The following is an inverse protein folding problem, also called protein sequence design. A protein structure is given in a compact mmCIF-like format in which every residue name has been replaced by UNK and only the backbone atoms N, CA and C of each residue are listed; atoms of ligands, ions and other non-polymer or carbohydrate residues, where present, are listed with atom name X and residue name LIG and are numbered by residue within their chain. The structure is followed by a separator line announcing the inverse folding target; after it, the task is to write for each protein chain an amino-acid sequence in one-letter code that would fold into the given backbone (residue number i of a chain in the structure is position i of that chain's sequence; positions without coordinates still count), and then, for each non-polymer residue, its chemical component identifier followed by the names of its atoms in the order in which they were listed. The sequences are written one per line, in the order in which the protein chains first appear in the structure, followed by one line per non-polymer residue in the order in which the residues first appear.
data_IF_976780962587
#
_entry.id   IF_976780962587
#
_cell.length_a   1.000
_cell.length_b   1.000
_cell.length_c   1.000
_cell.angle_alpha   90.00
_cell.angle_beta   90.00
_cell.angle_gamma   90.00
#
_symmetry.space_group_name_H-M   'P 1'
#
loop_
_entity.id
_entity.type
_entity.pdbx_description
1 polymer ?
#
# COMPACT_ATOMS: atom_id res chain seq x y z
N UNK A 1 -6.41 -17.12 -6.45
CA UNK A 1 -5.72 -15.46 -5.63
C UNK A 1 -6.23 -14.52 -6.71
N UNK A 2 -7.32 -13.77 -6.38
CA UNK A 2 -7.60 -12.18 -6.69
C UNK A 2 -6.50 -10.97 -6.15
N UNK A 3 -6.27 -10.42 -7.19
CA UNK A 3 -5.78 -8.55 -6.59
C UNK A 3 -6.62 -8.26 -6.05
N UNK A 4 -6.41 -7.55 -4.60
CA UNK A 4 -7.26 -6.73 -4.03
C UNK A 4 -6.68 -5.24 -3.62
N UNK A 5 -7.02 -3.85 -4.01
CA UNK A 5 -6.25 -2.62 -4.21
C UNK A 5 -6.85 -1.98 -3.13
N UNK A 6 -5.93 -2.00 -1.98
CA UNK A 6 -6.56 -0.85 -0.90
C UNK A 6 -6.11 0.14 -1.38
N UNK A 7 -6.92 1.46 -1.41
CA UNK A 7 -6.75 3.04 -1.21
C UNK A 7 -7.53 3.79 -0.10
N UNK A 8 -6.54 4.26 0.74
CA UNK A 8 -6.76 4.89 1.87
C UNK A 8 -6.94 6.40 1.53
N UNK A 9 -7.54 7.12 1.42
CA UNK A 9 -7.94 8.59 1.12
C UNK A 9 -8.71 9.12 1.86
N UNK A 10 -7.42 10.81 2.28
CA UNK A 10 -8.07 11.56 3.32
C UNK A 10 -7.30 12.86 2.32
N UNK A 11 -8.61 13.99 1.82
CA UNK A 11 -8.58 14.95 1.18
C UNK A 11 -7.63 14.84 -0.16
N UNK A 12 -8.68 14.00 -1.28
CA UNK A 12 -7.53 13.93 -2.56
C UNK A 12 -8.39 14.00 -3.22
N UNK A 13 -9.71 15.33 -3.78
CA UNK A 13 -10.30 15.13 -4.44
C UNK A 13 -9.74 15.25 -5.89
N UNK A 14 -8.46 16.06 -6.35
CA UNK A 14 -7.78 16.15 -7.38
C UNK A 14 -6.86 15.11 -8.03
N UNK A 15 -6.56 14.04 -7.14
CA UNK A 15 -5.38 13.13 -7.63
C UNK A 15 -6.10 11.71 -7.26
N UNK A 16 -7.29 11.59 -6.54
CA UNK A 16 -8.18 10.04 -6.83
C UNK A 16 -8.59 9.60 -7.37
N UNK A 17 -9.70 10.64 -8.61
CA UNK A 17 -10.24 10.46 -9.89
C UNK A 17 -8.63 10.17 -10.55
N UNK A 18 -7.90 10.86 -10.55
CA UNK A 18 -6.31 10.22 -11.75
C UNK A 18 -5.67 9.01 -11.30
N UNK A 19 -5.91 8.55 -10.27
CA UNK A 19 -5.03 7.04 -9.60
C UNK A 19 -5.81 6.21 -9.90
N UNK A 20 -7.16 6.59 -9.99
CA UNK A 20 -8.28 5.00 -9.97
C UNK A 20 -7.86 4.71 -11.63
N UNK A 21 -7.90 6.14 -12.48
CA UNK A 21 -7.81 5.59 -14.24
C UNK A 21 -6.51 5.52 -14.54
N UNK A 22 -5.44 5.41 -13.91
CA UNK A 22 -4.34 4.94 -14.11
C UNK A 22 -4.09 3.78 -12.96
N UNK A 23 -4.59 2.81 -12.19
CA UNK A 23 -4.65 1.68 -11.72
C UNK A 23 -5.86 0.64 -12.99
N UNK A 24 -6.70 1.42 -13.88
CA UNK A 24 -6.86 0.74 -14.60
C UNK A 24 -6.13 0.34 -15.98
N UNK A 25 -6.18 1.66 -16.23
CA UNK A 25 -5.15 1.95 -17.76
C UNK A 25 -3.73 0.99 -17.88
N UNK A 26 -2.77 0.80 -16.72
CA UNK A 26 -1.68 0.69 -16.18
C UNK A 26 -1.50 -0.96 -16.11
N UNK A 27 -2.89 -1.39 -15.55
CA UNK A 27 -2.71 -2.88 -15.38
C UNK A 27 -4.22 -3.29 -15.98
N UNK A 28 -4.46 -3.31 -17.17
CA UNK A 28 -5.69 -3.69 -17.89
C UNK A 28 -5.76 -5.26 -17.92
N UNK A 29 -4.51 -6.08 -18.22
CA UNK A 29 -5.14 -7.76 -17.90
C UNK A 29 -5.22 -8.18 -16.44
N UNK A 30 -5.18 -7.35 -15.72
CA UNK A 30 -5.15 -8.12 -14.17
C UNK A 30 -6.35 -7.51 -13.57
N UNK A 31 -7.02 -8.94 -13.10
CA UNK A 31 -8.50 -9.10 -12.42
C UNK A 31 -8.51 -8.80 -11.45
N UNK A 32 -8.80 -7.18 -10.75
CA UNK A 32 -8.70 -6.90 -9.27
C UNK A 32 -9.96 -6.25 -8.92
N UNK A 33 -9.78 -6.10 -7.81
CA UNK A 33 -11.16 -5.43 -6.96
C UNK A 33 -10.40 -3.92 -6.20
N UNK A 34 -10.82 -3.12 -6.00
CA UNK A 34 -10.52 -1.82 -5.65
C UNK A 34 -11.45 -1.58 -4.55
N UNK A 35 -10.83 -1.13 -3.43
CA UNK A 35 -11.22 -1.01 -2.19
C UNK A 35 -10.71 0.55 -1.84
N UNK A 36 -12.10 1.75 -2.01
CA UNK A 36 -11.63 2.65 -1.38
C UNK A 36 -12.07 2.98 0.01
N UNK A 37 -11.28 3.61 0.99
CA UNK A 37 -11.60 4.17 2.43
C UNK A 37 -11.17 5.46 2.52
N UNK A 38 -12.51 5.56 2.70
CA UNK A 38 -12.22 7.34 2.55
C UNK A 38 -12.62 7.50 4.30
N UNK A 39 -11.19 8.35 4.99
CA UNK A 39 -10.72 8.43 6.10
C UNK A 39 -11.60 9.52 6.39
N UNK A 40 -12.81 10.58 6.42
CA UNK A 40 -13.47 11.20 6.29
C UNK A 40 -13.26 12.30 5.32
N UNK A 41 -12.86 12.95 4.80
CA UNK A 41 -12.54 13.69 4.03
C UNK A 41 -13.24 14.58 4.14
N UNK A 42 -13.03 16.07 3.34
CA UNK A 42 -14.03 17.28 3.79
C UNK A 42 -13.62 18.30 2.90
N UNK A 43 -12.66 18.06 2.03
CA UNK A 43 -12.58 18.83 0.30
C UNK A 43 -13.40 18.46 -0.66
N UNK A 44 -14.03 17.74 -0.65
CA UNK A 44 -14.93 17.14 -1.87
C UNK A 44 -14.70 15.89 -2.04
N UNK A 45 -13.86 14.63 -1.88
CA UNK A 45 -13.44 14.02 -1.94
C UNK A 45 -14.61 13.07 -1.86
N UNK A 46 -15.31 13.14 -0.36
CA UNK A 46 -16.68 12.34 -0.17
C UNK A 46 -17.38 12.61 -0.56
N UNK A 47 -18.10 13.78 -1.35
CA UNK A 47 -19.04 14.38 -2.09
C UNK A 47 -19.00 13.33 -3.38
N UNK A 48 -17.75 13.19 -3.67
CA UNK A 48 -17.63 12.89 -5.13
C UNK A 48 -17.39 11.21 -5.19
N UNK A 49 -17.19 10.30 -3.96
CA UNK A 49 -17.48 8.78 -4.28
C UNK A 49 -18.71 8.80 -3.86
N UNK A 50 -19.72 9.30 -3.12
CA UNK A 50 -21.23 9.36 -3.02
C UNK A 50 -21.56 9.46 -3.77
N UNK A 51 -21.28 9.80 -5.20
CA UNK A 51 -22.04 10.08 -6.46
C UNK A 51 -21.32 9.54 -7.51
N UNK A 52 -20.28 8.54 -7.40
CA UNK A 52 -19.48 7.45 -8.11
C UNK A 52 -20.96 6.28 -8.28
N UNK A 53 -20.75 6.15 -9.61
CA UNK A 53 -21.97 4.99 -10.37
C UNK A 53 -21.24 3.62 -9.73
N UNK A 54 -22.24 2.77 -8.95
CA UNK A 54 -21.59 1.58 -8.71
C UNK A 54 -20.87 0.56 -9.74
N UNK A 55 -20.06 0.17 -9.27
CA UNK A 55 -19.25 -0.95 -9.95
C UNK A 55 -18.70 -2.12 -9.16
N UNK A 56 -19.12 -3.20 -9.70
CA UNK A 56 -18.76 -4.23 -8.96
C UNK A 56 -17.19 -4.65 -8.73
N UNK A 57 -16.46 -3.69 -9.37
CA UNK A 57 -14.82 -4.32 -8.76
C UNK A 57 -14.63 -3.11 -7.83
N UNK A 58 -15.14 -1.87 -8.04
CA UNK A 58 -14.85 -1.00 -6.60
C UNK A 58 -15.92 -1.10 -5.51
N UNK A 59 -15.41 -1.05 -4.27
CA UNK A 59 -16.10 -0.89 -3.15
C UNK A 59 -15.80 0.35 -2.58
N UNK A 60 -16.62 1.21 -2.19
CA UNK A 60 -16.10 2.47 -1.18
C UNK A 60 -16.81 2.35 -0.01
N UNK A 61 -16.06 2.60 0.89
CA UNK A 61 -16.59 2.74 2.43
C UNK A 61 -16.02 3.94 2.86
N UNK A 62 -17.04 4.50 3.54
CA UNK A 62 -17.04 6.19 4.46
C UNK A 62 -17.10 5.56 5.56
N UNK A 63 -15.73 6.16 6.48
CA UNK A 63 -15.39 6.10 7.89
C UNK A 63 -16.01 7.64 8.64
N UNK A 64 -16.63 7.28 9.96
CA UNK A 64 -17.27 8.18 10.78
C UNK A 64 -16.71 8.96 10.99
N UNK A 65 -15.53 9.20 11.13
CA UNK A 65 -14.10 9.84 11.91
C UNK A 65 -12.81 9.72 11.22
N UNK A 66 -12.18 10.58 10.99
CA UNK A 66 -10.82 10.92 10.61
C UNK A 66 -10.00 9.94 11.69
N UNK A 67 -9.36 8.66 11.33
CA UNK A 67 -8.72 7.69 12.42
C UNK A 67 -7.08 7.62 11.73
N UNK A 68 -6.61 8.15 10.78
CA UNK A 68 -5.40 8.51 9.90
C UNK A 68 -5.27 6.84 8.61
N UNK A 69 -4.29 6.85 8.35
CA UNK A 69 -4.53 6.04 7.28
C UNK A 69 -4.03 4.39 7.64
N UNK A 70 -3.09 3.88 9.07
CA UNK A 70 -2.78 2.68 9.29
C UNK A 70 -4.36 1.95 9.17
N UNK A 71 -5.67 3.17 9.92
CA UNK A 71 -7.21 2.71 10.27
C UNK A 71 -7.61 2.68 9.51
N UNK A 72 -7.02 3.06 8.03
CA UNK A 72 -8.34 3.13 6.91
C UNK A 72 -7.74 2.30 5.99
N UNK A 73 -6.55 1.68 6.01
CA UNK A 73 -5.88 0.52 5.99
C UNK A 73 -6.71 -1.13 5.87
N UNK A 74 -6.63 -1.03 7.44
CA UNK A 74 -7.09 -2.03 8.29
C UNK A 74 -8.81 -2.16 7.98
N UNK A 75 -9.69 -1.21 7.87
CA UNK A 75 -10.95 -1.34 7.56
C UNK A 75 -10.86 -1.95 6.30
N UNK A 76 -10.15 -1.68 5.29
CA UNK A 76 -10.06 -2.35 3.92
C UNK A 76 -10.03 -3.34 4.05
N UNK A 77 -8.84 -3.93 4.32
CA UNK A 77 -8.41 -5.06 4.72
C UNK A 77 -9.55 -5.91 5.02
N UNK A 78 -10.62 -5.53 6.11
CA UNK A 78 -11.87 -6.37 6.69
C UNK A 78 -12.76 -7.26 5.45
N UNK A 79 -12.78 -6.20 4.37
CA UNK A 79 -13.53 -6.77 3.37
C UNK A 79 -12.72 -7.19 2.01
N UNK A 80 -11.53 -7.99 2.59
CA UNK A 80 -10.86 -8.75 1.50
C UNK A 80 -11.14 -10.17 2.27
N UNK A 81 -11.10 -11.71 0.56
CA UNK A 81 -10.91 -12.79 1.10
C UNK A 81 -9.96 -13.38 1.64
N UNK A 82 -9.47 -14.26 2.31
CA UNK A 82 -8.35 -14.75 2.87
C UNK A 82 -7.46 -15.52 1.52
N UNK A 83 -7.76 -15.92 0.43
CA UNK A 83 -7.52 -16.02 -0.25
C UNK A 83 -6.91 -15.08 -1.26
N UNK A 84 -7.08 -13.69 -1.23
CA UNK A 84 -6.40 -12.12 -1.95
C UNK A 84 -5.41 -12.50 -1.69
N UNK A 85 -4.64 -11.35 -2.87
CA UNK A 85 -3.27 -10.74 -3.04
C UNK A 85 -3.59 -9.25 -2.41
N UNK A 86 -3.47 -8.69 -1.21
CA UNK A 86 -3.49 -7.27 -0.80
C UNK A 86 -2.39 -6.28 -1.69
N UNK A 87 -2.60 -5.14 -2.13
CA UNK A 87 -1.54 -4.39 -2.36
C UNK A 87 -2.15 -2.87 -1.37
N UNK A 88 -1.25 -2.32 -1.28
CA UNK A 88 -1.93 -0.76 -0.56
C UNK A 88 -1.24 0.48 -1.44
N UNK A 89 -2.39 1.20 -2.03
CA UNK A 89 -1.60 1.84 -3.40
C UNK A 89 -2.21 3.65 -2.98
N UNK A 90 -1.11 4.68 -2.08
CA UNK A 90 -1.99 6.21 -2.20
C UNK A 90 -2.50 6.83 -3.30
N UNK A 91 -2.85 7.18 -2.72
CA UNK A 91 -4.17 8.08 -3.59
C UNK A 91 -3.51 9.56 -4.18
N UNK A 92 -2.11 10.12 -3.52
CA UNK A 92 -1.30 11.15 -3.69
C UNK A 92 0.00 11.28 -4.93
N UNK A 93 -0.62 10.28 -6.02
CA UNK A 93 0.19 10.13 -7.40
C UNK A 93 1.66 9.90 -7.30
N UNK A 94 2.34 9.25 -6.03
CA UNK A 94 3.45 9.11 -5.93
C UNK A 94 4.14 8.34 -6.53
N UNK A 95 3.64 6.99 -6.16
CA UNK A 95 3.29 5.64 -6.74
C UNK A 95 2.80 5.28 -8.15
N UNK A 96 3.27 4.62 -9.30
CA UNK A 96 2.48 3.95 -10.47
C UNK A 96 2.43 2.84 -10.01
N UNK A 97 0.94 3.10 -10.80
CA UNK A 97 0.23 1.44 -10.94
C UNK A 97 0.93 0.73 -11.85
N UNK A 98 1.59 0.92 -12.52
CA UNK A 98 2.42 0.58 -13.87
C UNK A 98 3.35 -1.32 -13.12
N UNK A 99 3.98 -0.36 -11.54
CA UNK A 99 4.95 -1.33 -11.27
C UNK A 99 4.01 -2.20 -10.40
N UNK A 100 2.87 -2.37 -10.55
CA UNK A 100 1.63 -3.29 -9.99
C UNK A 100 2.63 -5.11 -10.33
N UNK A 101 2.55 -4.80 -11.43
CA UNK A 101 3.17 -6.24 -12.39
C UNK A 101 4.45 -6.88 -11.74
N UNK A 102 5.83 -5.94 -11.11
CA UNK A 102 6.63 -5.98 -10.58
C UNK A 102 6.41 -6.75 -9.52
N UNK A 103 5.47 -6.57 -8.32
CA UNK A 103 5.45 -6.96 -7.04
C UNK A 103 4.66 -8.43 -7.55
N UNK A 104 3.23 -8.57 -8.34
CA UNK A 104 2.45 -9.54 -8.52
C UNK A 104 3.20 -10.76 -9.66
N UNK A 105 4.32 -10.09 -9.78
CA UNK A 105 5.01 -11.52 -10.69
C UNK A 105 5.71 -12.40 -9.61
N UNK A 106 6.73 -11.19 -7.96
CA UNK A 106 6.68 -12.03 -7.28
C UNK A 106 6.19 -12.61 -6.39
N UNK A 107 4.91 -12.32 -5.79
CA UNK A 107 4.03 -12.98 -5.34
C UNK A 107 3.46 -14.12 -6.20
N UNK A 108 3.52 -14.68 -7.42
CA UNK A 108 3.00 -15.64 -8.12
C UNK A 108 4.48 -16.65 -8.26
N UNK A 109 5.60 -16.28 -7.86
CA UNK A 109 6.75 -17.27 -7.63
C UNK A 109 6.87 -17.31 -6.96
N UNK A 110 5.84 -17.20 -5.50
CA UNK A 110 5.72 -18.19 -4.51
C UNK A 110 6.41 -17.12 -3.30
N UNK A 111 6.62 -15.68 -3.49
CA UNK A 111 6.83 -14.63 -2.08
C UNK A 111 5.31 -14.68 -1.54
N UNK A 112 5.19 -14.49 -0.13
CA UNK A 112 4.25 -14.07 0.31
C UNK A 112 4.18 -12.90 0.80
N UNK A 113 5.53 -11.84 0.77
CA UNK A 113 5.40 -10.64 0.61
C UNK A 113 6.28 -9.74 -0.03
N UNK A 114 5.74 -8.50 -0.74
CA UNK A 114 6.67 -7.95 -1.62
C UNK A 114 6.90 -6.48 -1.17
N UNK A 115 8.15 -6.09 -1.34
CA UNK A 115 8.12 -4.36 -0.70
C UNK A 115 8.72 -3.99 -2.50
N UNK A 116 8.47 -2.38 -2.36
CA UNK A 116 8.61 -1.57 -3.14
C UNK A 116 10.18 -0.96 -2.69
N UNK A 117 10.76 -0.81 -3.87
CA UNK A 117 12.14 -0.24 -3.03
C UNK A 117 12.16 1.16 -3.96
N UNK A 118 12.33 2.42 -3.45
CA UNK A 118 12.38 3.63 -4.09
C UNK A 118 13.63 4.29 -4.08
N UNK A 119 15.02 3.61 -3.53
CA UNK A 119 15.79 4.05 -3.52
C UNK A 119 17.08 3.96 -4.51
N UNK A 120 16.36 2.67 -5.55
CA UNK A 120 17.30 2.12 -6.71
C UNK A 120 17.42 3.65 -7.29
N UNK A 121 17.37 4.68 -7.63
CA UNK A 121 17.62 6.02 -8.20
C UNK A 121 17.25 6.90 -7.41
N UNK A 122 18.35 7.65 -6.36
CA UNK A 122 18.49 8.52 -5.55
C UNK A 122 18.29 10.31 -6.54
N UNK A 123 18.45 9.98 -7.84
CA UNK A 123 18.34 11.27 -8.15
C UNK A 123 16.78 11.80 -8.59
N UNK A 124 16.04 11.41 -7.71
CA UNK A 124 14.00 12.38 -8.01
C UNK A 124 13.64 12.51 -6.80
N UNK A 125 14.25 12.39 -5.43
CA UNK A 125 13.88 12.81 -4.13
C UNK A 125 13.99 13.77 -4.20
N UNK A 126 12.83 14.83 -4.48
CA UNK A 126 12.27 16.39 -3.44
C UNK A 126 12.61 16.23 -2.48
N UNK A 127 12.38 15.79 -1.35
CA UNK A 127 12.98 15.98 0.08
C UNK A 127 14.38 14.78 0.70
N UNK A 128 15.48 15.55 0.25
CA UNK A 128 16.55 14.53 0.69
C UNK A 128 16.73 13.99 2.16
N UNK A 129 16.33 14.95 2.64
CA UNK A 129 16.22 14.85 4.00
C UNK A 129 15.31 13.40 4.94
N UNK A 130 14.42 13.61 4.04
CA UNK A 130 13.59 12.31 4.60
C UNK A 130 13.75 11.00 3.98
N UNK A 131 14.82 11.06 2.75
CA UNK A 131 15.48 10.11 1.91
C UNK A 131 16.52 9.29 2.97
N UNK A 132 17.48 10.23 3.38
CA UNK A 132 18.98 10.38 4.11
C UNK A 132 17.68 9.51 6.00
N UNK A 133 17.04 9.96 6.51
CA UNK A 133 16.62 9.87 7.33
C UNK A 133 16.05 8.16 7.53
N UNK A 134 15.23 7.79 6.12
CA UNK A 134 14.32 6.17 5.83
C UNK A 134 15.63 5.42 5.73
N UNK A 135 16.76 5.89 4.91
CA UNK A 135 17.91 4.94 4.83
C UNK A 135 18.69 4.60 5.88
N UNK A 136 18.64 5.44 6.78
CA UNK A 136 19.43 5.33 8.31
C UNK A 136 18.28 4.23 9.18
N UNK A 137 16.98 4.32 8.80
CA UNK A 137 16.19 3.41 9.81
C UNK A 137 15.96 2.41 9.32
N UNK A 138 16.26 2.19 7.68
CA UNK A 138 16.29 0.78 7.02
C UNK A 138 17.35 0.14 7.53
N UNK A 139 18.39 0.24 7.36
CA UNK A 139 19.78 -0.19 8.28
C UNK A 139 19.93 -0.13 9.14
N UNK A 140 19.13 0.29 10.13
CA UNK A 140 18.95 -0.23 11.64
C UNK A 140 17.99 -1.08 11.57
N UNK A 141 16.88 -1.46 10.78
CA UNK A 141 15.55 -2.56 10.93
C UNK A 141 16.37 -3.82 10.16
N UNK A 142 17.27 -3.61 9.10
CA UNK A 142 17.98 -4.60 8.48
C UNK A 142 18.98 -5.33 9.75
N UNK A 143 20.08 -4.49 10.53
CA UNK A 143 20.46 -4.85 11.23
C UNK A 143 20.26 -5.75 12.06
N UNK A 144 19.02 -5.05 12.94
CA UNK A 144 17.83 -6.00 13.84
C UNK A 144 17.48 -6.72 13.52
N UNK A 145 16.83 -7.16 12.47
CA UNK A 145 16.21 -8.40 11.99
C UNK A 145 16.48 -9.20 11.29
N UNK A 146 18.43 -9.14 10.39
CA UNK A 146 19.01 -9.80 10.08
C UNK A 146 18.32 -9.97 8.57
N UNK A 147 17.67 -9.03 7.89
CA UNK A 147 17.15 -8.95 6.80
C UNK A 147 17.24 -7.79 6.14
N UNK A 148 17.70 -7.73 5.25
CA UNK A 148 18.11 -6.71 4.03
C UNK A 148 17.01 -5.99 3.59
N UNK A 149 16.69 -4.84 4.27
CA UNK A 149 15.11 -3.88 3.65
C UNK A 149 15.97 -2.68 3.18
N UNK A 150 15.54 -2.13 1.97
CA UNK A 150 15.75 -1.54 1.34
C UNK A 150 15.62 0.29 2.02
N UNK A 151 12.95 0.05 2.03
CA UNK A 151 12.82 1.14 2.49
C UNK A 151 11.84 0.67 3.04
N UNK A 152 12.39 0.87 4.35
CA UNK A 152 10.78 0.44 5.63
C UNK A 152 9.47 1.29 5.35
N UNK A 153 9.87 2.67 5.51
CA UNK A 153 8.96 3.34 4.86
C UNK A 153 7.88 3.74 3.27
N UNK A 154 8.08 2.57 2.62
CA UNK A 154 7.58 2.39 1.38
C UNK A 154 6.06 2.10 1.27
N UNK A 155 5.07 2.96 0.83
CA UNK A 155 3.61 2.18 0.81
C UNK A 155 3.28 0.97 0.07
N UNK A 156 3.86 0.83 -0.61
CA UNK A 156 4.01 -0.32 -1.86
C UNK A 156 4.28 -1.47 -1.49
N UNK A 157 3.29 -2.02 -0.33
CA UNK A 157 3.41 -2.95 0.39
C UNK A 157 2.09 -4.01 -0.29
N UNK A 158 3.11 -5.52 -0.99
CA UNK A 158 2.00 -6.39 -1.76
C UNK A 158 2.26 -7.91 -1.07
N UNK A 159 1.09 -8.00 -0.30
CA UNK A 159 1.49 -9.69 0.56
C UNK A 159 0.09 -10.60 0.28
N UNK A 160 -0.11 -11.60 0.28
CA UNK A 160 -1.08 -12.58 0.55
C UNK A 160 -1.57 -12.28 1.88
N UNK A 161 -3.23 -12.10 1.90
CA UNK A 161 -4.04 -12.08 2.65
C UNK A 161 -4.18 -12.62 4.06
N UNK A 162 -3.56 -13.73 4.56
CA UNK A 162 -3.18 -14.78 5.49
C UNK A 162 -2.30 -13.90 6.05
N UNK A 163 -1.24 -12.90 6.09
CA UNK A 163 0.24 -12.56 6.52
C UNK A 163 -0.53 -11.44 7.64
N UNK A 164 -1.64 -11.13 7.57
CA UNK A 164 -2.42 -9.75 8.12
C UNK A 164 -2.67 -11.05 9.82
N UNK A 165 -3.51 -12.23 8.98
CA UNK A 165 -3.86 -13.09 10.46
C UNK A 165 -3.16 -13.13 11.45
N UNK A 166 -1.60 -13.29 11.08
CA UNK A 166 -0.57 -13.47 11.89
C UNK A 166 0.48 -12.82 12.79
N UNK A 167 -0.09 -10.92 12.23
CA UNK A 167 0.34 -10.00 13.05
C UNK A 167 -0.64 -9.10 13.43
N UNK A 168 -0.59 -8.48 14.70
CA UNK A 168 -1.84 -7.98 15.30
C UNK A 168 -1.18 -5.89 14.97
N UNK A 169 -2.00 -5.36 14.40
CA UNK A 169 -1.37 -3.93 13.93
C UNK A 169 -2.18 -3.30 14.66
N UNK A 170 -1.16 -2.09 15.29
CA UNK A 170 -2.09 -1.53 16.42
C UNK A 170 -1.75 0.35 15.96
N UNK A 171 -1.00 0.88 15.10
CA UNK A 171 -0.59 2.41 14.50
C UNK A 171 -2.17 2.34 13.52
N UNK A 172 -2.60 3.60 13.81
CA UNK A 172 -3.68 4.17 13.15
C UNK A 172 -3.24 4.82 11.90
N UNK A 173 -2.25 5.87 11.93
CA UNK A 173 -1.63 6.83 11.39
C UNK A 173 -0.41 5.85 10.38
N UNK A 174 0.57 6.72 10.03
CA UNK A 174 1.57 7.16 9.38
C UNK A 174 2.55 5.65 9.71
N UNK A 175 2.80 5.44 11.02
CA UNK A 175 3.89 4.48 11.55
C UNK A 175 3.46 3.17 11.01
N UNK A 176 1.64 2.60 10.77
CA UNK A 176 1.47 1.34 9.63
C UNK A 176 2.32 0.75 8.98
N UNK A 177 3.03 1.57 8.04
CA UNK A 177 4.20 1.05 7.17
C UNK A 177 5.38 1.05 8.05
N UNK A 178 6.26 1.63 9.24
CA UNK A 178 6.95 0.79 9.85
C UNK A 178 6.37 -0.62 10.86
N UNK A 179 5.27 -0.34 11.44
CA UNK A 179 4.54 -1.53 12.30
C UNK A 179 4.67 -2.54 11.30
N UNK A 180 4.47 -2.42 10.18
CA UNK A 180 3.82 -3.52 9.23
C UNK A 180 5.18 -4.61 9.02
N UNK A 181 6.39 -3.52 8.27
CA UNK A 181 7.30 -4.15 8.62
C UNK A 181 8.28 -4.91 9.46
N UNK A 182 8.18 -3.73 10.45
CA UNK A 182 8.66 -4.84 11.61
C UNK A 182 8.05 -6.07 12.16
N UNK A 183 6.88 -6.33 12.11
CA UNK A 183 6.12 -7.01 12.58
C UNK A 183 6.21 -8.51 11.48
N UNK A 184 5.97 -8.35 10.34
CA UNK A 184 6.55 -9.14 9.30
C UNK A 184 8.24 -9.98 9.67
N UNK A 185 9.16 -9.09 9.82
CA UNK A 185 10.45 -9.60 9.79
C UNK A 185 10.39 -10.14 11.68
N UNK A 186 10.60 -9.53 12.15
CA UNK A 186 10.01 -9.80 13.62
C UNK A 186 9.85 -11.35 13.88
N UNK A 187 8.57 -12.06 12.64
CA UNK A 187 7.93 -13.42 12.72
C UNK A 187 8.86 -14.31 12.01
N UNK A 188 9.53 -13.58 10.81
CA UNK A 188 10.41 -14.31 10.22
C UNK A 188 10.40 -15.81 9.43
N UNK A 189 8.93 -15.84 9.23
CA UNK A 189 7.88 -17.33 8.76
C UNK A 189 7.81 -16.98 7.11
N UNK A 190 7.90 -16.00 6.24
CA UNK A 190 7.26 -15.35 5.40
C UNK A 190 8.89 -15.21 3.98
N UNK A 191 8.50 -15.55 3.29
CA UNK A 191 8.96 -15.36 1.64
C UNK A 191 9.03 -13.78 1.32
N UNK A 192 9.85 -13.23 1.65
CA UNK A 192 9.47 -11.83 1.18
C UNK A 192 10.84 -11.65 -0.01
N UNK A 193 10.08 -10.65 -0.47
CA UNK A 193 11.03 -9.69 -1.47
C UNK A 193 11.11 -8.72 -1.75
N UNK A 194 12.69 -8.04 -2.11
CA UNK A 194 12.20 -6.16 -2.71
C UNK A 194 11.74 -5.96 -4.28
N UNK A 195 11.31 -5.30 -4.66
CA UNK A 195 11.43 -4.66 -6.35
C UNK A 195 11.62 -3.47 -6.68
N UNK A 196 11.96 -3.05 -7.57
CA UNK A 196 12.50 -1.42 -7.75
C UNK A 196 11.21 -0.77 -8.47
N UNK A 197 10.68 0.17 -7.78
CA UNK A 197 9.65 0.90 -8.24
C UNK A 197 9.76 2.24 -8.79
N UNK A 198 9.19 2.41 -9.49
CA UNK A 198 9.14 4.40 -10.16
C UNK A 198 8.45 4.78 -8.76
N UNK A 199 8.56 5.80 -8.30
CA UNK A 199 8.43 6.88 -7.27
C UNK A 199 8.38 8.73 -7.60
N UNK A 200 7.95 9.47 -7.32
CA UNK A 200 7.57 11.25 -8.22
C UNK A 200 7.98 11.90 -6.55
#
# INVERSE_FOLDING_TARGET
MKLTIIIPVYNEINSLPVILKKVFDDTPKIKKKIIIVDDFSNDGTRKWLMKKKKNENIKIILKKKNEGKGSAVMEGIKHTKLNDIILIQDADLEYFPKDINKLLKKIRSGDDIVFGNRFHKLSHYHYKTFAIANFFISKFVSILYLFKISDVAVCYKMFKRNVIDHIAINSKDFMFDFEFVSKVLKKNIWKISEVNISYK
#
